data_IF_325771667103
#
_entry.id   IF_325771667103
#
_cell.length_a   1.000
_cell.length_b   1.000
_cell.length_c   1.000
_cell.angle_alpha   90.00
_cell.angle_beta   90.00
_cell.angle_gamma   90.00
#
_symmetry.space_group_name_H-M   'P 1'
#
loop_
_entity.id
_entity.type
_entity.pdbx_description
1 polymer ?
#
# COMPACT_ATOMS: atom_id res chain seq x y z
N UNK A 1 51.32 -7.61 -32.99
CA UNK A 1 51.06 -6.59 -31.87
C UNK A 1 49.97 -5.38 -32.63
N UNK A 2 49.82 -4.94 -33.82
CA UNK A 2 48.68 -3.78 -34.04
C UNK A 2 47.35 -4.51 -34.17
N UNK A 3 47.03 -5.95 -34.05
CA UNK A 3 45.97 -6.68 -34.45
C UNK A 3 45.85 -6.28 -32.65
N UNK A 4 46.40 -7.05 -32.24
CA UNK A 4 45.67 -6.36 -30.68
C UNK A 4 45.68 -5.69 -29.54
N UNK A 5 46.26 -4.44 -30.40
CA UNK A 5 45.68 -2.91 -29.96
C UNK A 5 44.60 -2.63 -30.17
N UNK A 6 43.73 -3.13 -31.78
CA UNK A 6 42.57 -3.11 -32.36
C UNK A 6 41.29 -3.60 -31.96
N UNK A 7 42.03 -4.82 -31.12
CA UNK A 7 40.42 -5.39 -30.44
C UNK A 7 40.80 -5.03 -28.72
N UNK A 8 41.69 -4.64 -28.51
CA UNK A 8 41.59 -3.49 -27.17
C UNK A 8 40.87 -2.60 -27.44
N UNK A 9 40.78 -1.91 -28.50
CA UNK A 9 40.38 -0.79 -28.76
C UNK A 9 38.62 -0.80 -28.95
N UNK A 10 38.62 -2.14 -29.64
CA UNK A 10 37.23 -2.20 -29.87
C UNK A 10 36.40 -2.69 -28.34
N UNK A 11 36.84 -3.31 -27.58
CA UNK A 11 36.92 -3.88 -26.32
C UNK A 11 36.39 -2.61 -25.20
N UNK A 12 37.46 -1.77 -25.61
CA UNK A 12 37.55 -0.30 -24.50
C UNK A 12 35.98 0.63 -25.47
N UNK A 13 35.88 0.45 -26.39
CA UNK A 13 34.45 0.85 -27.59
C UNK A 13 33.09 0.58 -27.12
N UNK A 14 32.91 -0.53 -26.90
CA UNK A 14 31.98 -1.85 -26.59
C UNK A 14 31.52 -1.08 -24.75
N UNK A 15 32.71 -1.37 -24.08
CA UNK A 15 32.42 -0.69 -22.77
C UNK A 15 31.35 0.13 -22.39
N UNK A 16 31.85 1.52 -23.41
CA UNK A 16 31.20 2.80 -23.18
C UNK A 16 29.64 2.64 -23.57
N UNK A 17 29.15 1.94 -24.32
CA UNK A 17 28.02 1.67 -24.93
C UNK A 17 26.44 0.75 -23.60
N UNK A 18 27.38 0.27 -22.61
CA UNK A 18 26.78 -0.45 -21.54
C UNK A 18 25.80 0.60 -20.48
N UNK A 19 26.07 1.86 -20.92
CA UNK A 19 25.57 2.73 -19.78
C UNK A 19 23.97 2.15 -19.91
N UNK A 20 23.50 1.15 -18.87
CA UNK A 20 21.98 1.41 -18.69
C UNK A 20 21.23 2.50 -18.48
N UNK A 21 20.50 3.03 -19.37
CA UNK A 21 19.41 3.86 -19.62
C UNK A 21 18.45 3.85 -18.25
N UNK A 22 18.65 4.87 -17.68
CA UNK A 22 18.24 4.72 -16.40
C UNK A 22 17.37 5.94 -16.34
N UNK A 23 15.88 6.15 -15.94
CA UNK A 23 15.44 7.37 -15.40
C UNK A 23 15.06 7.15 -14.06
N UNK A 24 15.61 8.63 -13.58
CA UNK A 24 15.69 9.23 -12.04
C UNK A 24 14.47 10.10 -11.79
N UNK A 25 13.29 9.55 -10.85
CA UNK A 25 12.19 10.47 -10.10
C UNK A 25 13.33 11.16 -9.29
N UNK A 26 12.91 12.52 -9.00
CA UNK A 26 12.62 13.78 -8.36
C UNK A 26 11.88 14.39 -7.70
N UNK A 27 12.01 14.92 -6.55
CA UNK A 27 10.97 15.94 -5.76
C UNK A 27 10.91 17.00 -6.14
N UNK A 28 9.43 17.56 -6.58
CA UNK A 28 9.53 18.76 -7.55
C UNK A 28 10.11 19.96 -6.19
N UNK A 29 9.35 19.78 -5.28
CA UNK A 29 9.82 20.73 -3.93
C UNK A 29 11.21 20.59 -4.06
N UNK A 30 11.84 19.66 -3.70
CA UNK A 30 13.44 19.58 -2.88
C UNK A 30 14.59 18.76 -4.16
N UNK A 31 14.36 18.48 -5.03
CA UNK A 31 14.87 17.91 -5.87
C UNK A 31 15.89 16.84 -5.85
N UNK A 32 15.04 15.97 -4.30
CA UNK A 32 16.11 15.13 -4.02
C UNK A 32 15.33 13.66 -4.52
N UNK A 33 15.70 12.57 -5.23
CA UNK A 33 15.71 11.28 -5.65
C UNK A 33 14.22 10.84 -4.72
N UNK A 34 13.45 10.15 -5.45
CA UNK A 34 12.48 9.47 -4.61
C UNK A 34 12.21 7.96 -4.96
N UNK A 35 13.09 7.71 -3.95
CA UNK A 35 12.79 6.01 -3.85
C UNK A 35 10.97 5.39 -3.83
N UNK A 36 11.17 4.13 -4.22
CA UNK A 36 9.55 3.60 -3.89
C UNK A 36 8.60 4.19 -4.78
N UNK A 37 8.93 4.99 -5.95
CA UNK A 37 8.04 5.17 -7.26
C UNK A 37 7.83 4.39 -7.82
N UNK A 38 6.85 3.85 -7.69
CA UNK A 38 5.82 2.59 -8.62
C UNK A 38 4.99 3.08 -10.09
N UNK A 39 5.88 2.43 -11.09
CA UNK A 39 5.71 2.66 -12.17
C UNK A 39 4.54 1.77 -12.97
N UNK A 40 3.12 2.06 -13.39
CA UNK A 40 1.87 1.20 -13.78
C UNK A 40 1.74 1.30 -15.54
N UNK A 41 1.70 0.17 -16.27
CA UNK A 41 1.31 0.16 -17.52
C UNK A 41 -0.45 0.37 -17.98
N UNK A 42 -0.53 0.20 -19.00
CA UNK A 42 -1.62 0.62 -19.36
C UNK A 42 -2.61 -0.62 -18.91
N UNK A 43 -2.77 -1.73 -18.81
CA UNK A 43 -2.92 -2.90 -18.16
C UNK A 43 -3.10 -2.69 -16.67
N UNK A 44 -2.26 -2.05 -15.97
CA UNK A 44 -2.53 -1.73 -14.35
C UNK A 44 -1.84 -3.08 -13.45
N UNK A 45 -0.50 -3.39 -14.45
CA UNK A 45 0.82 -4.13 -14.28
C UNK A 45 1.86 -3.29 -14.16
N UNK A 46 2.47 -3.56 -12.96
CA UNK A 46 3.76 -3.13 -12.48
C UNK A 46 4.98 -3.03 -13.67
N UNK A 47 5.52 -1.67 -13.43
CA UNK A 47 6.38 -2.37 -14.65
C UNK A 47 7.97 -1.97 -14.41
N UNK A 48 8.04 -1.40 -13.31
CA UNK A 48 8.79 -1.00 -12.70
C UNK A 48 8.84 0.11 -11.00
N UNK A 49 9.95 -0.45 -9.86
CA UNK A 49 10.00 0.46 -8.75
C UNK A 49 11.62 1.21 -9.00
N UNK A 50 11.51 2.10 -8.29
CA UNK A 50 12.71 2.93 -8.21
C UNK A 50 13.00 2.45 -6.92
N UNK A 51 14.68 2.90 -7.26
CA UNK A 51 15.37 2.41 -6.08
C UNK A 51 15.94 3.68 -4.82
N UNK A 52 16.08 2.74 -4.06
CA UNK A 52 16.88 4.06 -3.22
C UNK A 52 17.34 5.66 -3.89
N UNK A 53 18.42 5.43 -4.85
CA UNK A 53 18.25 6.83 -5.79
C UNK A 53 17.29 7.28 -6.37
N UNK A 54 15.95 6.54 -6.59
CA UNK A 54 14.71 7.03 -7.18
C UNK A 54 15.10 6.59 -8.50
N UNK A 55 15.78 5.74 -8.97
CA UNK A 55 16.26 4.99 -10.39
C UNK A 55 15.59 3.71 -11.21
N UNK A 56 15.16 4.07 -11.96
CA UNK A 56 14.56 2.84 -12.66
C UNK A 56 15.23 2.24 -14.04
N UNK A 57 14.99 1.12 -14.66
CA UNK A 57 15.86 0.71 -15.88
C UNK A 57 14.96 0.99 -16.92
N UNK A 58 15.50 2.15 -18.21
CA UNK A 58 14.55 2.22 -19.20
C UNK A 58 13.98 1.13 -20.23
N UNK A 59 15.04 0.15 -20.18
CA UNK A 59 14.51 -1.21 -20.56
C UNK A 59 12.35 -1.73 -20.16
N UNK A 60 12.34 -1.33 -19.17
CA UNK A 60 11.21 -1.96 -18.25
C UNK A 60 10.12 -0.78 -18.91
N UNK A 61 10.22 -0.23 -19.45
CA UNK A 61 8.97 0.53 -20.15
C UNK A 61 9.10 0.80 -21.89
N UNK A 62 7.59 0.34 -22.16
CA UNK A 62 7.51 -0.32 -23.67
C UNK A 62 7.31 1.32 -24.42
N UNK A 63 8.18 1.55 -25.47
CA UNK A 63 7.36 2.58 -26.20
C UNK A 63 5.57 2.53 -26.92
N UNK A 64 5.73 0.85 -26.77
CA UNK A 64 4.17 1.11 -27.43
C UNK A 64 2.71 0.92 -25.99
N UNK A 65 3.07 1.07 -24.75
CA UNK A 65 2.70 1.39 -23.90
C UNK A 65 2.47 3.29 -23.99
N UNK A 66 1.08 3.78 -24.05
CA UNK A 66 0.45 4.76 -24.54
C UNK A 66 0.93 5.79 -22.87
N UNK A 67 0.69 5.13 -22.36
CA UNK A 67 0.37 6.10 -20.62
C UNK A 67 0.74 5.17 -19.29
N UNK A 68 1.46 5.78 -18.60
CA UNK A 68 2.05 4.86 -17.62
C UNK A 68 1.34 5.90 -16.53
N UNK A 69 1.15 5.34 -15.56
CA UNK A 69 0.39 5.45 -13.91
C UNK A 69 1.71 5.76 -13.08
N UNK A 70 1.60 6.48 -12.71
CA UNK A 70 3.34 7.18 -11.52
C UNK A 70 2.16 7.27 -10.11
N UNK A 71 2.88 6.43 -9.06
CA UNK A 71 2.44 6.25 -7.87
C UNK A 71 3.26 6.04 -6.81
N UNK A 72 3.56 7.34 -6.03
CA UNK A 72 4.44 7.65 -4.93
C UNK A 72 3.59 7.74 -3.72
N UNK A 73 3.93 6.82 -2.55
CA UNK A 73 3.12 6.68 -1.28
C UNK A 73 2.18 6.15 -1.24
N UNK A 74 1.47 5.18 -2.57
CA UNK A 74 0.43 4.91 -2.44
C UNK A 74 -0.69 5.85 -2.82
N UNK A 75 -0.21 6.77 -3.83
CA UNK A 75 -0.83 7.86 -4.11
C UNK A 75 -0.61 8.43 -5.89
N UNK A 76 -1.52 8.21 -6.94
CA UNK A 76 -1.47 8.56 -8.05
C UNK A 76 -0.62 10.28 -8.07
N UNK A 77 0.51 10.20 -8.51
CA UNK A 77 1.22 11.74 -8.39
C UNK A 77 1.26 11.98 -10.12
N UNK A 78 0.85 11.10 -11.00
CA UNK A 78 0.83 11.67 -12.49
C UNK A 78 0.84 11.12 -13.16
N UNK A 79 0.26 10.98 -14.82
CA UNK A 79 -0.22 10.05 -15.53
C UNK A 79 0.71 10.86 -16.91
N UNK A 80 1.97 9.79 -17.44
CA UNK A 80 2.95 10.19 -18.27
C UNK A 80 2.85 9.41 -19.59
N UNK A 81 3.07 10.41 -20.54
CA UNK A 81 3.52 9.82 -21.76
C UNK A 81 4.23 8.92 -21.81
N UNK A 82 4.99 8.19 -22.94
CA UNK A 82 6.02 7.52 -23.08
C UNK A 82 7.42 8.57 -23.40
N UNK A 83 6.79 9.85 -24.01
CA UNK A 83 7.86 10.63 -24.28
C UNK A 83 8.34 11.56 -23.05
N UNK A 84 7.31 12.05 -22.17
CA UNK A 84 7.52 12.53 -20.65
C UNK A 84 8.04 11.76 -20.12
N UNK A 85 7.64 10.50 -19.95
CA UNK A 85 8.49 9.47 -18.83
C UNK A 85 9.77 8.99 -19.36
N UNK A 86 10.22 9.21 -20.66
CA UNK A 86 11.47 8.48 -21.35
C UNK A 86 12.95 9.59 -21.39
N UNK A 87 12.54 10.13 -20.23
CA UNK A 87 13.72 11.41 -19.91
C UNK A 87 14.90 10.92 -19.18
N UNK A 88 16.09 11.59 -18.84
CA UNK A 88 17.10 11.14 -17.91
C UNK A 88 16.46 11.53 -16.12
N UNK A 89 15.57 12.63 -16.14
CA UNK A 89 15.09 13.18 -15.02
C UNK A 89 13.43 13.24 -15.07
N UNK A 90 12.78 12.82 -14.22
CA UNK A 90 11.72 12.81 -13.96
C UNK A 90 10.93 13.67 -12.77
N UNK A 91 10.49 14.56 -12.90
CA UNK A 91 9.97 15.78 -11.79
C UNK A 91 8.65 14.96 -11.27
N UNK A 92 8.59 14.97 -9.89
CA UNK A 92 7.04 14.42 -9.62
C UNK A 92 6.62 15.39 -8.67
N UNK A 93 5.58 15.65 -8.16
CA UNK A 93 5.05 16.81 -7.46
C UNK A 93 4.63 15.46 -6.03
N UNK A 94 5.29 15.27 -5.12
CA UNK A 94 5.69 14.65 -4.56
C UNK A 94 4.28 15.31 -2.82
N UNK A 95 4.28 16.51 -2.76
CA UNK A 95 3.57 17.01 -1.80
C UNK A 95 2.25 16.31 -1.01
N UNK A 96 1.76 16.10 0.07
CA UNK A 96 0.56 15.39 1.11
C UNK A 96 -0.09 16.49 1.16
N UNK A 97 -1.27 16.54 0.90
CA UNK A 97 -2.28 17.49 1.60
C UNK A 97 -1.65 17.37 3.40
N UNK A 98 -1.77 18.55 3.84
CA UNK A 98 -2.06 18.17 5.58
C UNK A 98 -2.63 18.40 5.89
N UNK A 99 -2.46 17.77 7.11
CA UNK A 99 -3.90 17.38 7.94
C UNK A 99 -4.47 18.23 8.50
N UNK A 100 -6.12 19.22 8.54
CA UNK A 100 -6.36 19.89 8.97
C UNK A 100 -6.81 19.64 10.81
N UNK A 101 -5.96 19.83 11.52
CA UNK A 101 -6.49 19.57 12.97
C UNK A 101 -7.93 20.15 13.69
N UNK A 102 -8.65 20.17 14.04
CA UNK A 102 -9.98 20.71 14.07
C UNK A 102 -9.75 20.34 15.64
N UNK A 103 -9.20 21.11 16.34
CA UNK A 103 -8.99 21.94 17.71
C UNK A 103 -10.37 22.35 18.40
N UNK A 104 -11.24 21.05 18.71
CA UNK A 104 -12.36 22.00 20.23
C UNK A 104 -11.84 22.08 20.80
N UNK A 105 -12.02 23.25 21.47
CA UNK A 105 -11.71 23.90 22.40
C UNK A 105 -12.74 23.30 23.47
N UNK A 106 -12.29 22.75 24.38
CA UNK A 106 -13.62 22.24 25.72
C UNK A 106 -12.34 22.49 26.67
N UNK A 107 -12.72 23.08 28.00
CA UNK A 107 -12.39 23.27 28.81
C UNK A 107 -11.83 21.92 29.89
N UNK A 108 -12.14 20.64 29.38
CA UNK A 108 -12.16 19.38 30.27
C UNK A 108 -11.46 18.89 29.01
N UNK A 109 -10.49 17.88 29.20
CA UNK A 109 -9.65 17.15 28.35
C UNK A 109 -10.82 15.95 28.02
N UNK A 110 -10.52 15.90 26.42
CA UNK A 110 -11.94 15.15 25.99
C UNK A 110 -11.06 13.61 26.10
N UNK A 111 -11.74 12.89 26.75
CA UNK A 111 -11.92 11.53 27.08
C UNK A 111 -11.45 10.69 25.49
N UNK A 112 -11.47 10.91 24.24
CA UNK A 112 -11.42 10.11 23.37
C UNK A 112 -11.21 10.71 22.08
N UNK A 113 -9.81 10.36 21.52
CA UNK A 113 -8.86 11.04 20.19
C UNK A 113 -9.84 10.14 18.70
N UNK A 114 -10.47 10.76 17.74
CA UNK A 114 -11.02 9.99 16.54
C UNK A 114 -9.93 10.56 15.47
N UNK A 115 -9.77 9.93 14.95
CA UNK A 115 -8.71 9.73 14.01
C UNK A 115 -9.79 9.14 12.18
N UNK A 116 -9.62 9.84 11.64
CA UNK A 116 -10.63 9.95 10.33
C UNK A 116 -9.84 9.50 9.28
N UNK A 117 -9.98 8.93 8.40
CA UNK A 117 -9.33 9.22 7.41
C UNK A 117 -9.69 7.69 6.35
N UNK A 118 -8.95 7.60 5.42
CA UNK A 118 -9.45 7.20 3.97
C UNK A 118 -8.78 5.55 3.68
N UNK A 119 -9.31 4.30 3.75
CA UNK A 119 -8.18 3.09 4.17
C UNK A 119 -8.66 2.47 2.18
N UNK A 120 -7.77 1.52 2.04
CA UNK A 120 -7.63 0.60 1.44
C UNK A 120 -7.09 -0.63 1.51
N UNK A 121 -7.92 -1.47 1.25
CA UNK A 121 -7.10 -2.98 1.45
C UNK A 121 -7.39 -4.01 0.42
N UNK A 122 -6.15 -4.50 -0.17
CA UNK A 122 -6.71 -5.55 -1.27
C UNK A 122 -5.57 -6.50 -1.57
N UNK A 123 -5.89 -7.79 -1.71
CA UNK A 123 -5.32 -8.99 -1.85
C UNK A 123 -4.73 -9.60 -3.25
N UNK A 124 -3.76 -10.15 -3.56
CA UNK A 124 -3.37 -10.68 -4.48
C UNK A 124 -2.98 -12.32 -4.57
N UNK A 125 -3.33 -12.95 -5.21
CA UNK A 125 -2.47 -14.64 -5.46
C UNK A 125 -2.03 -14.42 -6.52
N UNK A 126 -0.96 -15.34 -5.98
CA UNK A 126 0.06 -14.99 -7.60
C UNK A 126 0.50 -14.03 -8.29
N UNK A 127 0.67 -13.12 -7.82
CA UNK A 127 0.85 -11.88 -8.36
C UNK A 127 0.00 -10.80 -9.68
N UNK A 128 -1.55 -11.25 -9.05
CA UNK A 128 -3.02 -11.09 -9.74
C UNK A 128 -3.55 -10.87 -8.35
N UNK A 129 -4.03 -9.32 -8.96
CA UNK A 129 -5.02 -8.85 -7.75
C UNK A 129 -6.55 -9.55 -8.06
N UNK A 130 -6.85 -10.10 -6.51
CA UNK A 130 -8.14 -10.93 -6.19
C UNK A 130 -9.24 -9.88 -6.35
N UNK A 131 -8.84 -9.23 -4.95
CA UNK A 131 -9.97 -8.33 -4.21
C UNK A 131 -9.51 -7.27 -3.83
N UNK A 132 -10.13 -6.17 -3.64
CA UNK A 132 -10.15 -4.79 -3.16
C UNK A 132 -11.15 -4.62 -2.43
N UNK A 133 -11.21 -3.42 -1.59
CA UNK A 133 -12.04 -2.55 -0.59
C UNK A 133 -11.43 -1.38 -0.63
N UNK A 134 -12.18 -0.43 -0.45
CA UNK A 134 -11.98 0.90 -0.10
C UNK A 134 -12.55 1.34 0.31
N UNK A 135 -12.60 2.90 1.49
CA UNK A 135 -13.78 3.62 2.64
C UNK A 135 -13.17 4.32 3.45
N UNK A 136 -14.23 4.99 4.21
CA UNK A 136 -13.73 6.08 4.69
C UNK A 136 -13.88 4.99 6.51
N UNK A 137 -12.84 5.35 7.50
CA UNK A 137 -13.46 4.79 8.49
C UNK A 137 -12.34 5.68 9.81
N UNK A 138 -13.43 5.67 10.93
CA UNK A 138 -12.47 6.34 12.15
C UNK A 138 -12.39 5.54 13.16
N UNK A 139 -11.05 5.64 13.41
CA UNK A 139 -10.65 4.96 14.62
C UNK A 139 -10.36 6.10 16.01
N UNK A 140 -11.27 5.39 16.84
CA UNK A 140 -11.39 5.90 18.37
C UNK A 140 -10.60 5.63 19.31
N UNK A 141 -9.48 6.30 20.24
CA UNK A 141 -8.30 6.14 20.49
C UNK A 141 -8.93 6.17 21.96
N UNK A 142 -8.67 5.99 23.59
CA UNK A 142 -8.85 6.81 24.92
C UNK A 142 -7.34 7.90 24.67
N UNK A 143 -7.80 9.05 24.62
CA UNK A 143 -6.89 9.70 24.66
C UNK A 143 -5.97 9.92 26.29
N UNK A 144 -6.50 9.49 27.04
CA UNK A 144 -5.33 8.77 28.51
C UNK A 144 -4.32 7.55 28.27
N UNK A 145 -4.97 6.55 27.39
CA UNK A 145 -3.64 5.58 27.21
C UNK A 145 -3.69 5.70 26.10
N UNK A 146 -3.92 5.74 24.94
CA UNK A 146 -4.18 6.42 23.34
C UNK A 146 -3.77 4.84 22.94
N UNK A 147 -5.01 3.63 23.96
CA UNK A 147 -5.16 2.66 23.03
C UNK A 147 -6.78 2.37 22.30
N UNK A 148 -7.04 1.69 21.23
CA UNK A 148 -7.74 1.65 20.54
C UNK A 148 -9.10 1.03 21.27
N UNK A 149 -9.82 1.92 21.21
CA UNK A 149 -11.40 1.84 21.64
C UNK A 149 -12.38 1.26 21.29
N UNK A 150 -12.33 1.63 19.78
CA UNK A 150 -13.54 1.18 18.37
C UNK A 150 -12.82 1.66 17.34
N UNK A 151 -13.38 0.86 16.50
CA UNK A 151 -13.30 0.96 14.51
C UNK A 151 -14.70 1.10 14.21
N UNK A 152 -15.01 2.48 13.85
CA UNK A 152 -16.51 2.81 12.94
C UNK A 152 -16.02 2.90 11.37
N UNK A 153 -16.50 1.74 10.82
CA UNK A 153 -16.53 2.52 9.59
C UNK A 153 -18.19 3.16 8.95
N UNK A 154 -17.70 3.62 8.38
CA UNK A 154 -18.38 5.01 7.89
C UNK A 154 -19.06 4.42 6.69
N UNK A 155 -18.43 4.16 5.59
CA UNK A 155 -18.53 3.88 4.04
C UNK A 155 -17.73 3.28 3.19
N UNK A 156 -18.27 1.92 2.82
CA UNK A 156 -17.06 1.54 1.83
C UNK A 156 -17.62 0.89 0.61
N UNK A 157 -16.57 0.73 -0.67
CA UNK A 157 -16.68 -0.52 -1.43
C UNK A 157 -16.07 -1.48 -1.07
N UNK A 158 -16.53 -2.55 -1.92
CA UNK A 158 -16.02 -4.32 -2.07
C UNK A 158 -15.90 -3.92 -3.57
N UNK A 159 -14.55 -5.07 -4.35
CA UNK A 159 -14.96 -5.46 -5.42
C UNK A 159 -13.75 -7.15 -5.29
N UNK A 160 -14.40 -7.78 -6.32
CA UNK A 160 -14.03 -9.21 -6.45
C UNK A 160 -13.60 -9.50 -7.73
N UNK A 161 -12.59 -10.08 -8.31
CA UNK A 161 -12.09 -10.59 -9.72
C UNK A 161 -13.41 -11.39 -10.41
N UNK A 162 -13.98 -11.29 -11.75
CA UNK A 162 -15.13 -11.54 -11.90
C UNK A 162 -14.88 -13.22 -11.95
N UNK A 163 -13.50 -13.74 -12.67
CA UNK A 163 -13.27 -15.09 -12.92
C UNK A 163 -12.77 -15.89 -11.90
N UNK A 164 -12.35 -15.14 -11.05
CA UNK A 164 -12.15 -15.64 -9.72
C UNK A 164 -13.58 -16.34 -8.84
N UNK A 165 -14.22 -16.22 -9.31
CA UNK A 165 -15.46 -17.04 -8.71
C UNK A 165 -16.05 -18.05 -9.67
N UNK A 166 -15.32 -18.04 -10.47
CA UNK A 166 -15.62 -19.67 -11.59
C UNK A 166 -14.11 -20.06 -11.18
N UNK A 167 -13.13 -19.51 -11.27
CA UNK A 167 -11.51 -20.42 -10.90
C UNK A 167 -11.85 -21.24 -9.47
N UNK A 168 -12.58 -20.54 -8.80
CA UNK A 168 -12.76 -21.46 -7.32
C UNK A 168 -13.22 -22.65 -7.39
N UNK A 169 -13.75 -23.03 -8.73
CA UNK A 169 -13.57 -25.04 -9.28
C UNK A 169 -12.15 -25.41 -9.35
N UNK A 170 -11.49 -24.79 -9.52
CA UNK A 170 -10.04 -25.04 -10.16
C UNK A 170 -8.99 -24.72 -9.49
N UNK A 171 -8.57 -23.96 -8.44
CA UNK A 171 -7.25 -23.42 -8.45
C UNK A 171 -7.10 -23.86 -6.95
N UNK A 172 -8.26 -23.77 -6.12
CA UNK A 172 -7.78 -24.06 -4.64
C UNK A 172 -9.91 -23.63 -3.90
N UNK A 173 -9.60 -24.62 -2.44
CA UNK A 173 -10.95 -24.52 -1.82
C UNK A 173 -10.79 -23.25 -1.06
N UNK A 174 -9.41 -22.57 -0.48
CA UNK A 174 -9.40 -21.00 0.27
C UNK A 174 -9.96 -20.36 -0.43
N UNK A 175 -10.61 -19.19 0.31
CA UNK A 175 -11.88 -18.22 0.07
C UNK A 175 -10.65 -17.41 0.05
N UNK A 176 -10.09 -16.88 -0.84
CA UNK A 176 -9.18 -15.25 -0.83
C UNK A 176 -9.69 -14.12 -0.35
N UNK A 177 -11.31 -14.43 -0.38
CA UNK A 177 -12.32 -13.09 -0.25
C UNK A 177 -12.11 -12.81 1.60
N UNK A 178 -11.77 -14.29 2.34
CA UNK A 178 -10.88 -14.29 3.95
C UNK A 178 -10.27 -13.47 4.27
N UNK A 179 -9.15 -13.53 3.15
CA UNK A 179 -7.96 -12.55 3.72
C UNK A 179 -8.12 -11.21 3.68
N UNK A 180 -9.14 -10.64 2.77
CA UNK A 180 -9.69 -9.33 2.72
C UNK A 180 -10.23 -8.35 4.24
N UNK A 181 -9.34 -7.71 4.89
CA UNK A 181 -9.05 -6.97 6.32
C UNK A 181 -9.14 -5.80 6.04
N UNK A 182 -9.85 -4.82 7.39
CA UNK A 182 -9.57 -3.88 7.10
C UNK A 182 -7.87 -3.57 7.69
N UNK A 183 -7.96 -2.13 7.89
CA UNK A 183 -6.51 -1.58 8.42
C UNK A 183 -6.51 -1.75 10.25
N UNK A 184 -6.07 -2.59 10.86
CA UNK A 184 -5.94 -2.78 12.41
C UNK A 184 -4.70 -1.62 13.05
N UNK A 185 -5.46 -0.82 13.44
CA UNK A 185 -4.58 0.31 13.89
C UNK A 185 -4.46 0.28 15.52
N UNK A 186 -3.90 -0.59 16.41
CA UNK A 186 -3.93 -0.60 17.77
C UNK A 186 -3.28 -0.08 18.46
N UNK A 187 -1.81 0.19 18.45
CA UNK A 187 -0.93 1.03 19.47
C UNK A 187 0.01 1.99 17.85
N UNK A 188 -0.14 3.02 18.10
CA UNK A 188 0.08 4.18 16.55
C UNK A 188 1.01 4.95 17.88
N UNK A 189 2.16 4.40 16.99
CA UNK A 189 3.22 5.71 17.76
C UNK A 189 3.48 4.95 19.52
N UNK A 190 3.51 3.68 19.36
CA UNK A 190 3.61 3.23 20.93
C UNK A 190 4.35 1.83 20.53
N UNK A 191 5.57 2.25 19.75
CA UNK A 191 6.65 1.00 19.45
C UNK A 191 7.03 -0.08 20.16
N UNK A 192 7.20 -0.09 22.01
CA UNK A 192 6.94 -0.94 22.78
C UNK A 192 5.74 -2.03 23.10
N UNK A 193 4.83 -1.52 22.56
CA UNK A 193 3.12 -2.33 22.31
C UNK A 193 3.58 -3.18 21.69
N UNK A 194 4.23 -3.33 20.56
CA UNK A 194 5.09 -4.64 19.45
C UNK A 194 6.15 -5.11 19.65
N UNK A 195 6.20 -5.02 21.06
CA UNK A 195 7.70 -6.16 21.37
C UNK A 195 7.13 -7.50 21.99
N UNK A 196 7.83 -8.18 21.04
CA UNK A 196 7.22 -10.11 21.69
C UNK A 196 9.09 -10.51 20.78
N UNK A 197 8.93 -11.80 21.45
CA UNK A 197 10.44 -11.83 20.76
C UNK A 197 10.63 -12.42 19.47
N UNK A 198 9.51 -12.22 18.30
CA UNK A 198 9.66 -12.47 17.36
C UNK A 198 9.65 -11.10 16.54
N UNK A 199 9.14 -9.80 16.91
CA UNK A 199 9.38 -8.74 16.15
C UNK A 199 10.41 -8.02 15.97
N UNK A 200 10.80 -7.63 15.00
CA UNK A 200 12.24 -7.03 14.76
C UNK A 200 11.20 -5.39 14.54
N UNK A 201 11.62 -4.52 15.67
CA UNK A 201 11.27 -2.61 15.32
C UNK A 201 12.51 -1.69 15.05
N UNK A 202 12.13 -1.23 14.27
CA UNK A 202 13.05 -0.30 13.47
C UNK A 202 12.70 1.11 13.31
N UNK A 203 13.12 2.26 13.84
CA UNK A 203 12.97 3.28 13.65
C UNK A 203 13.82 3.89 12.95
N UNK A 204 13.15 4.33 11.59
CA UNK A 204 13.36 4.98 10.79
C UNK A 204 13.30 6.50 10.49
N UNK A 205 14.74 7.34 10.13
CA UNK A 205 14.35 8.45 10.17
C UNK A 205 14.40 8.91 8.38
N UNK A 206 13.65 9.24 7.78
CA UNK A 206 13.81 9.71 6.22
C UNK A 206 13.95 11.19 6.20
N UNK A 207 13.96 11.78 4.90
CA UNK A 207 14.25 12.99 4.17
C UNK A 207 13.00 13.66 4.48
N UNK A 208 11.80 13.07 4.12
CA UNK A 208 10.32 13.91 4.59
C UNK A 208 9.78 13.72 5.60
N UNK A 209 9.67 12.10 6.00
CA UNK A 209 9.04 11.29 7.11
C UNK A 209 9.62 10.54 7.97
N UNK A 210 9.04 10.63 9.47
CA UNK A 210 10.04 9.51 10.12
C UNK A 210 8.84 7.88 9.96
N UNK A 211 9.60 7.03 10.30
CA UNK A 211 8.64 6.17 10.12
C UNK A 211 9.37 4.75 11.51
N UNK A 212 8.04 4.22 11.78
CA UNK A 212 8.34 3.13 12.47
C UNK A 212 8.02 1.78 11.96
N UNK A 213 8.97 0.83 11.49
CA UNK A 213 9.05 -0.31 10.56
C UNK A 213 8.62 -1.54 12.30
N UNK A 214 7.36 -2.33 11.87
CA UNK A 214 7.39 -3.64 12.77
C UNK A 214 7.85 -4.87 11.90
N UNK A 215 8.47 -5.73 12.33
CA UNK A 215 8.47 -6.84 11.12
C UNK A 215 8.18 -8.52 12.15
N UNK A 216 7.49 -8.85 11.82
CA UNK A 216 7.07 -10.05 11.94
C UNK A 216 7.31 -11.32 11.29
N UNK A 217 8.29 -12.12 11.49
CA UNK A 217 8.79 -12.66 10.51
C UNK A 217 8.85 -14.84 11.08
N UNK A 218 7.68 -15.24 11.94
CA UNK A 218 7.72 -16.42 12.53
C UNK A 218 8.04 -17.38 11.96
N UNK A 219 7.49 -17.12 11.00
CA UNK A 219 6.77 -18.80 9.96
C UNK A 219 7.96 -19.19 9.05
N UNK A 220 8.90 -18.21 8.76
CA UNK A 220 10.32 -18.41 7.30
C UNK A 220 10.35 -19.58 7.13
N UNK A 221 11.00 -20.75 8.57
CA UNK A 221 11.42 -21.93 8.61
C UNK A 221 10.09 -23.19 8.72
N UNK A 222 9.30 -22.78 9.36
CA UNK A 222 8.22 -24.09 9.44
C UNK A 222 7.10 -23.83 8.92
N UNK A 223 6.43 -25.13 8.39
CA UNK A 223 5.52 -25.50 7.36
C UNK A 223 4.55 -25.49 8.92
N UNK A 224 3.13 -24.94 8.53
CA UNK A 224 1.95 -25.30 9.74
C UNK A 224 0.74 -25.80 8.83
N UNK A 225 0.78 -27.27 9.58
CA UNK A 225 -0.47 -27.53 8.66
C UNK A 225 -2.10 -27.38 9.73
N UNK A 226 -3.13 -26.88 9.20
CA UNK A 226 -4.46 -26.85 9.48
C UNK A 226 -5.41 -27.26 8.94
N UNK A 227 -6.53 -28.37 8.88
CA UNK A 227 -7.35 -28.51 8.48
C UNK A 227 -7.44 -28.64 6.95
N UNK A 228 -6.05 -29.80 6.62
CA UNK A 228 -5.61 -30.05 5.28
C UNK A 228 -5.26 -28.83 4.50
N UNK A 229 -4.80 -28.01 5.28
CA UNK A 229 -4.03 -27.00 4.45
C UNK A 229 -2.71 -26.59 5.03
N UNK A 230 -1.49 -26.38 3.97
CA UNK A 230 0.11 -26.74 4.47
C UNK A 230 0.34 -24.60 4.44
N UNK A 231 0.22 -23.96 5.15
CA UNK A 231 1.10 -22.75 5.36
C UNK A 231 2.23 -22.57 5.76
N UNK A 232 3.36 -21.64 5.32
CA UNK A 232 4.48 -21.65 4.92
C UNK A 232 4.73 -20.11 4.68
N UNK A 233 6.27 -19.67 5.25
CA UNK A 233 6.44 -18.13 4.77
C UNK A 233 5.64 -17.30 4.93
N UNK A 234 5.06 -17.05 6.53
CA UNK A 234 4.11 -16.11 6.92
C UNK A 234 5.13 -15.22 7.74
N UNK A 235 5.12 -13.83 7.12
CA UNK A 235 5.74 -12.50 7.40
C UNK A 235 4.63 -11.53 7.29
N UNK A 236 4.57 -10.70 8.36
CA UNK A 236 4.16 -8.99 8.21
C UNK A 236 4.95 -8.41 8.48
N UNK A 237 4.54 -7.12 7.72
CA UNK A 237 5.60 -5.83 7.47
C UNK A 237 4.24 -4.83 7.76
N UNK A 238 5.10 -4.24 8.71
CA UNK A 238 3.79 -2.90 9.28
C UNK A 238 4.43 -1.85 9.15
N UNK A 239 4.54 -0.74 8.54
CA UNK A 239 5.02 0.74 8.32
C UNK A 239 3.88 1.51 8.95
N UNK A 240 4.46 2.75 9.69
CA UNK A 240 3.75 3.58 10.12
C UNK A 240 4.63 4.75 9.99
N UNK A 241 3.93 5.99 9.18
CA UNK A 241 4.93 7.19 8.99
C UNK A 241 4.45 8.02 9.95
N UNK A 242 5.24 9.16 10.44
CA UNK A 242 4.78 10.40 11.17
C UNK A 242 5.41 11.56 10.49
N UNK A 243 5.25 12.57 10.69
CA UNK A 243 6.06 14.01 10.60
C UNK A 243 7.65 13.71 10.51
N UNK A 244 8.18 14.40 9.91
CA UNK A 244 9.58 14.35 10.12
C UNK A 244 9.79 15.17 11.35
N UNK A 245 11.30 14.37 11.99
CA UNK A 245 11.24 14.71 13.42
C UNK A 245 10.30 15.65 14.70
N UNK A 246 8.96 14.47 14.63
CA UNK A 246 7.83 14.87 15.55
C UNK A 246 8.25 13.76 16.62
N UNK A 247 7.62 13.75 17.69
CA UNK A 247 6.69 12.93 18.58
C UNK A 247 5.92 11.84 17.81
N UNK A 248 5.92 10.88 18.01
CA UNK A 248 5.22 9.50 17.33
C UNK A 248 4.39 9.46 17.85
N UNK A 249 2.99 10.29 17.68
CA UNK A 249 1.82 10.56 18.15
C UNK A 249 0.58 10.57 17.46
N UNK A 250 -0.18 9.98 18.12
CA UNK A 250 -1.84 10.17 16.69
C UNK A 250 -2.18 11.43 16.09
N UNK A 251 -1.23 12.39 16.63
CA UNK A 251 -1.08 13.64 16.06
C UNK A 251 -0.28 14.18 14.97
N UNK A 252 0.71 13.77 14.48
CA UNK A 252 1.73 13.62 13.84
C UNK A 252 2.14 12.49 12.58
N UNK A 253 1.04 11.48 12.95
CA UNK A 253 0.59 10.46 12.40
C UNK A 253 -0.24 10.45 10.98
N UNK A 254 0.95 10.06 9.96
CA UNK A 254 0.40 10.22 8.24
C UNK A 254 -0.13 8.97 7.76
N UNK A 255 0.55 8.01 8.04
CA UNK A 255 -0.35 6.96 7.27
C UNK A 255 0.34 5.36 8.07
N UNK A 256 -0.43 4.28 7.53
CA UNK A 256 0.00 3.09 8.32
C UNK A 256 -0.23 2.25 7.35
N UNK A 257 0.70 1.22 6.73
CA UNK A 257 0.84 0.04 5.44
C UNK A 257 1.27 -0.72 6.43
N UNK A 258 0.44 -1.84 6.07
CA UNK A 258 0.70 -3.38 6.68
C UNK A 258 0.97 -4.39 5.52
N UNK A 259 1.68 -5.33 5.28
CA UNK A 259 1.73 -6.25 4.19
C UNK A 259 1.78 -7.55 4.87
N UNK A 260 1.19 -8.26 4.74
CA UNK A 260 1.28 -9.78 5.01
C UNK A 260 1.01 -10.12 3.88
N UNK A 261 2.64 -11.31 4.01
CA UNK A 261 2.96 -12.62 3.05
C UNK A 261 2.46 -14.35 3.44
N UNK A 262 1.82 -14.83 2.82
CA UNK A 262 1.38 -16.31 3.39
C UNK A 262 1.71 -16.82 1.86
N UNK A 263 2.15 -18.53 1.89
CA UNK A 263 2.29 -19.44 1.05
C UNK A 263 1.47 -20.49 1.73
N UNK A 264 0.26 -20.73 0.27
CA UNK A 264 -0.74 -21.16 1.36
C UNK A 264 -1.07 -22.81 0.10
N UNK A 265 -1.24 -24.04 0.52
CA UNK A 265 -1.59 -25.04 -0.73
C UNK A 265 -3.08 -26.03 0.50
N UNK A 266 -3.56 -26.11 -0.33
CA UNK A 266 -4.20 -27.57 0.15
C UNK A 266 -3.87 -28.86 -0.07
N UNK A 267 -3.88 -30.08 0.83
CA UNK A 267 -3.28 -31.09 0.89
C UNK A 267 -3.24 -31.78 -0.87
N UNK A 268 -4.66 -31.67 -1.71
CA UNK A 268 -4.82 -32.02 -2.73
C UNK A 268 -4.14 -31.35 -3.95
N UNK A 269 -3.65 -30.18 -3.57
CA UNK A 269 -2.73 -28.76 -4.26
C UNK A 269 -1.04 -29.50 -4.84
N UNK A 270 -0.48 -29.58 -6.03
CA UNK A 270 0.71 -29.87 -5.70
C UNK A 270 1.90 -29.10 -5.57
N UNK A 271 1.04 -27.57 -5.38
CA UNK A 271 2.03 -26.32 -5.76
C UNK A 271 1.39 -25.22 -4.32
N UNK A 272 1.94 -24.83 -3.63
CA UNK A 272 2.06 -23.75 -3.23
C UNK A 272 1.38 -22.07 -3.68
N UNK A 273 0.39 -21.64 -3.46
CA UNK A 273 -0.15 -20.28 -3.80
C UNK A 273 0.51 -18.94 -3.14
N UNK A 274 0.83 -17.95 -3.76
CA UNK A 274 1.27 -17.04 -3.08
C UNK A 274 0.14 -15.55 -2.46
N UNK A 275 -0.02 -15.67 -1.55
CA UNK A 275 -1.55 -14.80 -0.80
C UNK A 275 -0.96 -14.07 -0.08
N UNK A 276 -0.86 -12.25 -0.79
CA UNK A 276 -0.60 -10.76 0.16
C UNK A 276 -1.11 -10.31 0.13
N UNK A 277 -1.68 -9.74 1.74
CA UNK A 277 -2.59 -8.96 1.73
C UNK A 277 -2.03 -7.58 2.12
N UNK A 278 -2.61 -6.43 1.72
CA UNK A 278 -2.11 -5.32 1.79
C UNK A 278 -3.18 -4.44 2.57
N UNK A 279 -3.21 -3.50 3.95
CA UNK A 279 -4.11 -2.85 4.45
C UNK A 279 -3.26 -1.43 4.93
N UNK A 280 -4.11 -0.91 4.11
CA UNK A 280 -3.59 0.87 4.07
C UNK A 280 -4.70 1.55 4.71
N UNK A 281 -4.37 2.61 5.79
CA UNK A 281 -4.99 3.96 5.98
C UNK A 281 -4.15 5.01 5.69
N UNK A 282 -4.63 6.30 5.96
CA UNK A 282 -4.37 7.82 5.36
C UNK A 282 -5.38 8.72 6.67
N UNK A 283 -4.51 8.98 7.48
CA UNK A 283 -5.50 10.23 8.27
C UNK A 283 -6.05 11.31 7.62
N UNK A 284 -7.25 11.81 7.18
CA UNK A 284 -7.54 13.08 7.25
C UNK A 284 -8.13 13.98 8.03
N UNK A 285 -8.53 13.40 9.04
CA UNK A 285 -9.37 14.28 10.12
C UNK A 285 -8.37 13.46 11.81
N UNK A 286 -8.25 14.56 12.56
CA UNK A 286 -8.21 14.20 13.79
C UNK A 286 -8.96 14.88 15.23
N UNK A 287 -9.75 14.83 15.85
CA UNK A 287 -11.15 15.30 16.76
C UNK A 287 -10.22 14.97 18.01
N UNK A 288 -11.09 15.21 18.87
CA UNK A 288 -11.37 15.22 20.21
C UNK A 288 -12.50 15.13 20.44
N UNK A 289 -12.99 14.36 21.38
CA UNK A 289 -14.63 13.93 21.68
C UNK A 289 -14.85 12.99 22.92
N UNK A 290 -15.65 13.11 23.30
CA UNK A 290 -16.08 12.72 24.96
C UNK A 290 -17.17 11.47 24.46
N UNK A 291 -17.35 11.26 23.28
CA UNK A 291 -18.72 10.42 22.89
C UNK A 291 -17.34 9.32 22.03
N UNK A 292 -17.66 8.24 21.87
CA UNK A 292 -16.95 6.83 21.08
C UNK A 292 -17.94 7.04 19.85
N UNK A 293 -18.96 7.93 19.65
CA UNK A 293 -19.27 7.31 18.08
C UNK A 293 -20.44 6.20 18.24
N UNK A 294 -21.75 6.00 17.66
CA UNK A 294 -22.70 4.84 18.17
C UNK A 294 -23.00 4.35 16.88
N UNK A 295 -22.63 4.91 15.23
CA UNK A 295 -23.22 4.23 14.67
C UNK A 295 -21.93 3.14 13.96
N UNK A 296 -22.11 2.04 13.74
CA UNK A 296 -21.19 0.94 13.02
C UNK A 296 -21.73 0.23 11.97
N UNK A 297 -21.56 0.79 11.12
CA UNK A 297 -21.42 0.25 9.94
C UNK A 297 -21.15 -1.56 10.11
N UNK A 298 -21.12 -2.55 9.63
CA UNK A 298 -20.64 -4.04 10.12
C UNK A 298 -19.96 -3.96 8.42
N UNK A 299 -18.42 -3.72 8.72
CA UNK A 299 -17.89 -4.50 7.75
C UNK A 299 -18.70 -5.83 7.10
N UNK A 300 -19.12 -5.84 5.93
CA UNK A 300 -19.54 -7.34 5.20
C UNK A 300 -19.05 -7.14 3.86
N UNK A 301 -18.38 -8.72 3.70
CA UNK A 301 -17.40 -8.85 2.27
C UNK A 301 -18.22 -9.00 1.58
N UNK A 302 -19.75 -9.77 1.41
CA UNK A 302 -20.63 -9.50 0.27
C UNK A 302 -21.50 -8.46 -0.44
N UNK A 303 -21.08 -7.00 0.06
CA UNK A 303 -21.87 -5.75 -0.42
C UNK A 303 -20.77 -5.20 -0.20
N UNK A 304 -21.24 -3.92 -0.86
CA UNK A 304 -20.51 -2.59 -0.81
C UNK A 304 -21.60 -1.79 0.32
N UNK A 305 -21.44 -0.31 1.14
CA UNK A 305 -21.82 0.45 2.07
C UNK A 305 -21.68 1.35 2.06
N UNK A 306 -21.98 2.12 1.16
CA UNK A 306 -21.79 3.69 0.87
C UNK A 306 -23.32 4.93 0.37
N UNK A 307 -23.34 5.66 0.53
CA UNK A 307 -24.29 7.04 0.53
C UNK A 307 -23.59 7.46 -0.23
N UNK A 308 -22.35 8.26 -0.27
CA UNK A 308 -21.92 9.07 -0.90
C UNK A 308 -20.78 8.70 -1.82
N UNK A 309 -20.07 9.51 -3.22
CA UNK A 309 -19.13 9.36 -4.07
C UNK A 309 -17.87 9.64 -3.60
N UNK A 310 -17.70 9.26 -2.34
CA UNK A 310 -16.09 9.43 -0.59
C UNK A 310 -14.88 9.17 -2.32
N UNK A 311 -14.76 8.48 -3.07
CA UNK A 311 -13.55 8.06 -3.90
C UNK A 311 -13.41 9.26 -5.20
N UNK A 312 -14.38 10.20 -5.38
CA UNK A 312 -14.50 11.28 -6.45
C UNK A 312 -13.34 12.70 -5.05
N UNK A 313 -13.08 12.39 -4.24
CA UNK A 313 -12.93 13.15 -3.44
C UNK A 313 -11.12 13.08 -4.14
N UNK A 314 -10.49 14.54 -4.27
CA UNK A 314 -9.28 14.26 -4.37
C UNK A 314 -8.12 14.34 -3.14
N UNK A 315 -8.50 13.65 -2.26
CA UNK A 315 -7.45 13.68 -1.34
C UNK A 315 -7.55 11.86 -0.90
N UNK A 316 -8.98 11.16 -1.78
CA UNK A 316 -8.84 9.99 -1.80
C UNK A 316 -7.84 8.93 -2.99
N UNK A 317 -7.31 8.40 -1.48
CA UNK A 317 -6.04 7.67 -2.81
C UNK A 317 -6.83 6.19 -3.44
N UNK A 318 -6.99 6.98 -4.70
CA UNK A 318 -7.84 5.92 -5.70
C UNK A 318 -7.00 5.04 -6.51
N UNK A 319 -6.95 3.67 -5.76
CA UNK A 319 -6.09 2.87 -6.56
C UNK A 319 -7.44 2.53 -7.63
N UNK A 320 -8.39 2.75 -7.87
CA UNK A 320 -9.13 2.18 -9.07
C UNK A 320 -8.23 3.07 -10.28
N UNK A 321 -7.52 4.12 -10.27
CA UNK A 321 -6.89 4.91 -11.13
C UNK A 321 -5.85 3.92 -11.62
N UNK A 322 -5.01 3.84 -10.18
CA UNK A 322 -3.88 2.88 -11.34
C UNK A 322 -3.72 1.46 -11.23
N UNK A 323 -4.45 0.83 -10.99
CA UNK A 323 -5.85 -0.94 -11.90
C UNK A 323 -6.52 -0.29 -12.55
N UNK A 324 -6.72 0.54 -13.47
CA UNK A 324 -7.70 1.06 -14.40
C UNK A 324 -8.48 0.02 -15.39
N UNK A 325 -7.72 -1.18 -15.88
CA UNK A 325 -7.47 -2.02 -16.79
C UNK A 325 -8.66 -3.08 -15.89
N UNK A 326 -7.92 -3.30 -14.80
CA UNK A 326 -8.48 -4.60 -13.94
C UNK A 326 -9.95 -4.16 -13.08
N UNK A 327 -10.20 -2.71 -13.19
CA UNK A 327 -11.55 -2.57 -12.60
C UNK A 327 -12.40 -2.01 -13.49
N UNK A 328 -11.89 -2.50 -15.29
CA UNK A 328 -12.51 -2.49 -15.93
C UNK A 328 -13.31 -3.42 -15.94
N UNK A 329 -12.31 -4.29 -16.74
CA UNK A 329 -12.16 -6.02 -17.20
C UNK A 329 -12.67 -6.87 -16.08
N UNK A 330 -12.18 -7.09 -15.20
CA UNK A 330 -12.21 -8.28 -14.11
C UNK A 330 -12.45 -8.12 -13.08
N UNK A 331 -12.23 -6.98 -12.07
CA UNK A 331 -13.18 -6.01 -11.06
C UNK A 331 -14.05 -5.67 -11.08
N UNK A 332 -15.39 -6.71 -10.72
CA UNK A 332 -16.28 -6.18 -10.42
C UNK A 332 -16.66 -5.58 -9.18
N UNK A 333 -17.59 -4.66 -8.88
CA UNK A 333 -18.27 -3.95 -7.85
C UNK A 333 -19.24 -4.69 -6.86
N UNK A 334 -19.26 -5.11 -6.10
CA UNK A 334 -20.32 -5.73 -5.30
C UNK A 334 -21.41 -5.16 -4.86
N UNK A 335 -22.75 -5.10 -5.15
CA UNK A 335 -23.58 -4.61 -5.19
C UNK A 335 -23.81 -3.99 -3.85
N UNK A 336 -24.38 -2.43 -3.78
CA UNK A 336 -24.70 -1.64 -2.45
C UNK A 336 -25.50 -1.65 -1.76
N UNK A 337 -25.42 -2.03 -0.54
CA UNK A 337 -26.50 -2.41 0.12
C UNK A 337 -27.19 -0.83 0.86
N UNK A 338 -28.42 -0.38 0.20
CA UNK A 338 -28.81 0.67 0.39
C UNK A 338 -30.08 0.40 1.43
#
# INVERSE_FOLDING_TARGET
MKRTYLLYLIFCLISIFSNAQTITFVSEKTSKPLPKVSVFGKDGNILAFSDIEGKIEKKALSPSQEKFQIVYNNFPVASLSYSDINKEVVTINDQFKEIETVVIKNTKPAKYIHVKGNFNAYVTMNNRLNSYTDGVITYVFDNKTKKLKSTNIEQYRIFYLADAQNEKKKVSSWDTSSSLKLPALKYVGIPEEYKTKRNIIKELKGDQKDQIEVTDAVLQQKELSLFGFRLFDIKTILNMSFEKNSEKSLKNFLEYNEVMYVKLKHKSEPEYNQIISYNNFYPTELSFNNDKGNEKVKFDRDYSNYQSQFWKDPSFPNMQTIFSSFFKDDLKEKQNKK
#
